data_IF_965328308662
#
_entry.id   IF_965328308662
#
_cell.length_a   1.000
_cell.length_b   1.000
_cell.length_c   1.000
_cell.angle_alpha   90.00
_cell.angle_beta   90.00
_cell.angle_gamma   90.00
#
_symmetry.space_group_name_H-M   'P 1'
#
loop_
_entity.id
_entity.type
_entity.pdbx_description
1 polymer ?
#
# COMPACT_ATOMS: atom_id res chain seq x y z
N UNK A 1 10.27 -48.84 -9.41
CA UNK A 1 9.40 -47.86 -8.55
C UNK A 1 10.18 -46.77 -7.89
N UNK A 2 11.64 -46.85 -7.19
CA UNK A 2 11.97 -45.90 -6.60
C UNK A 2 13.01 -44.93 -7.97
N UNK A 3 12.79 -45.52 -8.87
CA UNK A 3 13.55 -44.40 -9.89
C UNK A 3 12.54 -43.42 -10.85
N UNK A 4 11.68 -43.53 -10.90
CA UNK A 4 10.30 -42.95 -11.41
C UNK A 4 9.82 -41.93 -10.36
N UNK A 5 9.91 -41.91 -8.78
CA UNK A 5 9.29 -41.43 -8.23
C UNK A 5 11.12 -40.20 -8.50
N UNK A 6 12.16 -40.66 -8.29
CA UNK A 6 13.22 -39.36 -8.56
C UNK A 6 13.16 -38.83 -10.03
N UNK A 7 12.69 -39.26 -10.98
CA UNK A 7 12.59 -38.38 -12.23
C UNK A 7 11.41 -37.62 -12.15
N UNK A 8 10.24 -37.82 -11.27
CA UNK A 8 9.27 -37.32 -11.28
C UNK A 8 9.13 -36.15 -9.92
N UNK A 9 10.19 -36.01 -8.84
CA UNK A 9 10.67 -34.90 -7.79
C UNK A 9 11.72 -34.01 -8.74
N UNK A 10 12.69 -34.10 -9.95
CA UNK A 10 13.34 -33.05 -10.71
C UNK A 10 12.44 -32.39 -11.26
N UNK A 11 11.13 -33.27 -11.57
CA UNK A 11 10.40 -32.47 -12.75
C UNK A 11 9.42 -31.55 -12.13
N UNK A 12 9.09 -32.18 -10.84
CA UNK A 12 8.54 -31.11 -9.43
C UNK A 12 8.41 -29.48 -9.65
N UNK A 13 10.00 -29.32 -9.76
CA UNK A 13 9.69 -27.61 -10.02
C UNK A 13 9.05 -27.07 -11.30
N UNK A 14 9.18 -27.71 -12.50
CA UNK A 14 8.88 -27.13 -13.93
C UNK A 14 7.03 -27.26 -13.35
N UNK A 15 6.60 -27.76 -12.77
CA UNK A 15 5.20 -28.37 -12.99
C UNK A 15 4.81 -26.87 -11.64
N UNK A 16 5.65 -26.66 -11.14
CA UNK A 16 5.20 -25.41 -9.84
C UNK A 16 5.85 -24.21 -10.79
N UNK A 17 6.59 -24.24 -11.59
CA UNK A 17 6.41 -23.07 -12.40
C UNK A 17 5.30 -22.83 -13.49
N UNK A 18 4.77 -24.02 -14.13
CA UNK A 18 3.55 -23.73 -14.51
C UNK A 18 1.97 -23.69 -14.25
N UNK A 19 2.12 -23.27 -12.62
CA UNK A 19 0.82 -23.18 -12.41
C UNK A 19 0.15 -21.79 -12.42
N UNK A 20 -0.67 -21.88 -13.95
CA UNK A 20 -1.55 -20.50 -14.54
C UNK A 20 -2.50 -19.94 -12.81
N UNK A 21 -1.60 -19.08 -11.94
CA UNK A 21 -2.69 -18.67 -11.19
C UNK A 21 -3.42 -17.30 -11.87
N UNK A 22 -3.47 -17.66 -13.04
CA UNK A 22 -4.31 -16.12 -13.83
C UNK A 22 -5.35 -15.35 -12.62
N UNK A 23 -6.93 -16.10 -12.66
CA UNK A 23 -7.99 -16.19 -11.53
C UNK A 23 -7.39 -15.63 -10.59
N UNK A 24 -6.28 -15.94 -9.44
CA UNK A 24 -5.81 -15.17 -8.14
C UNK A 24 -5.04 -14.18 -8.59
N UNK A 25 -4.23 -13.63 -9.72
CA UNK A 25 -3.73 -12.88 -10.28
C UNK A 25 -4.59 -11.54 -10.37
N UNK A 26 -5.81 -12.09 -11.35
CA UNK A 26 -7.09 -11.10 -11.15
C UNK A 26 -7.57 -10.82 -10.08
N UNK A 27 -7.93 -11.46 -8.97
CA UNK A 27 -8.46 -10.87 -7.63
C UNK A 27 -7.60 -10.28 -6.72
N UNK A 28 -5.92 -10.36 -7.04
CA UNK A 28 -5.26 -9.38 -6.08
C UNK A 28 -4.97 -8.01 -6.60
N UNK A 29 -5.18 -8.12 -7.91
CA UNK A 29 -5.08 -7.09 -9.51
C UNK A 29 -6.33 -6.47 -8.82
N UNK A 30 -7.67 -6.98 -8.78
CA UNK A 30 -8.48 -6.38 -8.30
C UNK A 30 -8.81 -5.56 -6.97
N UNK A 31 -8.38 -6.33 -5.70
CA UNK A 31 -7.95 -6.00 -4.48
C UNK A 31 -7.29 -4.58 -4.90
N UNK A 32 -6.03 -4.45 -5.47
CA UNK A 32 -5.19 -3.53 -5.47
C UNK A 32 -5.48 -2.38 -5.98
N UNK A 33 -6.44 -2.31 -7.10
CA UNK A 33 -7.37 -1.13 -7.54
C UNK A 33 -8.04 -0.56 -6.55
N UNK A 34 -8.87 -1.21 -6.17
CA UNK A 34 -9.81 -0.45 -5.07
C UNK A 34 -9.05 -0.15 -3.81
N UNK A 35 -8.19 -0.23 -3.25
CA UNK A 35 -6.91 -0.20 -2.40
C UNK A 35 -6.47 1.33 -2.71
N UNK A 36 -6.18 1.36 -4.13
CA UNK A 36 -5.26 2.27 -4.35
C UNK A 36 -6.59 3.59 -4.80
N UNK A 37 -7.47 3.14 -5.01
CA UNK A 37 -8.49 4.40 -5.19
C UNK A 37 -9.07 4.93 -3.90
N UNK A 38 -9.29 4.02 -2.86
CA UNK A 38 -9.55 4.29 -1.44
C UNK A 38 -8.57 5.02 -0.80
N UNK A 39 -7.20 4.65 -1.16
CA UNK A 39 -5.92 5.62 -0.29
C UNK A 39 -6.14 6.99 -0.09
N UNK A 40 -6.09 7.76 -1.24
CA UNK A 40 -6.18 9.23 -1.54
C UNK A 40 -7.28 10.22 -0.88
N UNK A 41 -8.27 8.97 -0.83
CA UNK A 41 -9.93 9.12 0.30
C UNK A 41 -9.63 9.20 1.69
N UNK A 42 -8.74 8.23 2.32
CA UNK A 42 -8.32 8.38 3.07
C UNK A 42 -7.21 8.89 3.85
N UNK A 43 -6.40 9.86 2.54
CA UNK A 43 -5.52 10.58 3.14
C UNK A 43 -6.27 12.03 3.06
N UNK A 44 -7.17 12.32 2.12
CA UNK A 44 -8.17 13.19 2.65
C UNK A 44 -8.56 13.86 3.87
N UNK A 45 -9.41 12.71 4.01
CA UNK A 45 -10.20 12.50 5.44
C UNK A 45 -9.26 12.62 6.85
N UNK A 46 -8.39 11.67 6.68
CA UNK A 46 -7.47 12.20 7.82
C UNK A 46 -6.61 13.36 8.10
N UNK A 47 -6.58 14.28 6.70
CA UNK A 47 -6.15 15.78 6.69
C UNK A 47 -7.44 16.79 7.31
N UNK A 48 -8.53 16.35 7.22
CA UNK A 48 -9.57 16.71 7.28
C UNK A 48 -10.17 16.75 9.30
N UNK A 49 -9.94 15.64 9.29
CA UNK A 49 -9.50 15.05 11.13
C UNK A 49 -8.45 15.91 11.48
N UNK A 50 -7.63 15.93 11.69
CA UNK A 50 -6.21 16.69 11.99
C UNK A 50 -7.06 18.42 11.77
N UNK A 51 -6.89 19.23 10.88
CA UNK A 51 -7.26 20.01 10.99
C UNK A 51 -8.73 20.83 11.75
N UNK A 52 -9.60 19.25 11.72
CA UNK A 52 -10.65 20.07 12.68
C UNK A 52 -10.07 19.36 14.14
N UNK A 53 -9.25 19.20 14.19
CA UNK A 53 -8.81 18.96 15.70
C UNK A 53 -7.53 20.05 16.02
N UNK A 54 -7.21 20.42 15.07
CA UNK A 54 -6.47 21.83 15.02
C UNK A 54 -7.23 23.31 15.04
N UNK A 55 -8.38 23.55 14.64
CA UNK A 55 -9.40 24.03 14.91
C UNK A 55 -9.86 24.07 16.11
N UNK A 56 -10.55 23.14 16.71
CA UNK A 56 -10.97 23.26 17.89
C UNK A 56 -9.74 23.28 18.84
N UNK A 57 -8.12 22.51 19.16
CA UNK A 57 -7.22 23.57 19.94
C UNK A 57 -6.91 24.71 19.81
N UNK A 58 -7.01 25.63 18.73
CA UNK A 58 -6.69 26.74 18.79
C UNK A 58 -8.13 27.35 19.21
N UNK A 59 -9.30 27.41 18.79
CA UNK A 59 -10.40 28.09 19.48
C UNK A 59 -11.18 27.26 20.90
N UNK A 60 -10.42 27.21 21.08
CA UNK A 60 -10.86 26.20 22.99
C UNK A 60 -9.87 27.00 24.18
N UNK A 61 -9.90 28.41 23.78
CA UNK A 61 -9.21 29.48 24.86
C UNK A 61 -9.74 29.25 26.66
N UNK A 62 -11.12 28.60 26.29
CA UNK A 62 -11.33 29.30 27.21
C UNK A 62 -12.31 27.71 28.22
N UNK A 63 -11.50 26.92 28.21
CA UNK A 63 -11.67 25.41 28.82
C UNK A 63 -10.92 24.19 28.73
N UNK A 64 -10.11 23.67 29.99
CA UNK A 64 -9.36 23.14 29.80
C UNK A 64 -9.26 21.36 29.08
N UNK A 65 -10.72 20.95 29.06
CA UNK A 65 -11.33 19.86 28.32
C UNK A 65 -11.30 19.87 26.98
N UNK A 66 -11.97 21.22 26.04
CA UNK A 66 -11.62 21.09 24.93
C UNK A 66 -10.34 21.30 24.31
N UNK A 67 -9.21 21.79 24.86
CA UNK A 67 -7.95 21.99 24.61
C UNK A 67 -7.95 20.35 24.66
N UNK A 68 -7.95 19.58 25.53
CA UNK A 68 -7.18 18.43 25.73
C UNK A 68 -7.92 17.36 24.65
N UNK A 69 -9.36 17.33 24.57
CA UNK A 69 -10.06 16.63 23.13
C UNK A 69 -9.33 17.66 22.11
N UNK A 70 -9.21 18.80 21.63
CA UNK A 70 -8.95 19.02 20.38
C UNK A 70 -7.39 18.47 20.12
N UNK A 71 -6.06 18.22 20.99
CA UNK A 71 -5.20 18.45 20.96
C UNK A 71 -4.89 16.74 20.74
N UNK A 72 -6.37 15.82 21.18
CA UNK A 72 -5.63 14.34 21.12
C UNK A 72 -6.11 13.84 19.79
N UNK A 73 -7.26 14.83 18.82
CA UNK A 73 -7.68 14.72 17.68
C UNK A 73 -6.66 14.95 16.63
N UNK A 74 -6.00 16.02 16.81
CA UNK A 74 -4.93 16.76 16.66
C UNK A 74 -3.54 15.47 16.02
N UNK A 75 -3.36 15.12 17.38
CA UNK A 75 -2.29 14.04 17.38
C UNK A 75 -3.00 12.56 16.50
N UNK A 76 -3.87 12.24 16.94
CA UNK A 76 -4.13 11.33 16.04
C UNK A 76 -4.53 11.36 14.91
N UNK A 77 -4.74 12.34 14.15
CA UNK A 77 -5.11 12.72 12.75
C UNK A 77 -3.29 13.15 11.99
N UNK A 78 -2.37 13.41 13.16
CA UNK A 78 -1.23 13.49 12.62
C UNK A 78 -0.45 12.41 12.49
N UNK A 79 -0.67 11.19 13.64
CA UNK A 79 -0.07 9.58 13.39
C UNK A 79 -0.29 9.30 12.02
N UNK A 80 -1.69 9.17 12.03
CA UNK A 80 -2.88 8.67 10.75
C UNK A 80 -1.59 8.94 9.88
N UNK A 81 -1.78 10.49 9.67
CA UNK A 81 -1.22 11.04 8.27
C UNK A 81 0.26 10.46 8.11
N UNK A 82 1.37 10.64 9.42
CA UNK A 82 2.88 10.01 9.17
C UNK A 82 2.67 8.71 8.79
N UNK A 83 1.69 8.01 9.27
CA UNK A 83 2.51 6.34 8.70
C UNK A 83 1.82 6.09 7.76
N UNK A 84 0.94 7.03 7.04
CA UNK A 84 0.29 6.73 5.33
C UNK A 84 1.87 7.02 4.32
N UNK A 85 2.37 8.14 5.06
CA UNK A 85 3.43 9.13 4.24
C UNK A 85 4.74 8.20 4.47
N UNK A 86 4.57 7.68 6.06
CA UNK A 86 6.06 7.03 6.25
C UNK A 86 6.42 5.47 5.52
N UNK A 87 4.85 5.02 5.99
CA UNK A 87 5.18 3.68 4.66
C UNK A 87 5.70 3.64 3.31
N UNK A 88 5.25 4.86 2.21
CA UNK A 88 5.84 5.01 1.10
C UNK A 88 7.07 5.35 0.89
N UNK A 89 7.45 6.21 1.99
CA UNK A 89 8.70 6.85 1.88
C UNK A 89 9.58 5.84 2.50
N UNK A 90 9.16 4.62 3.38
CA UNK A 90 10.51 3.50 3.61
C UNK A 90 10.07 2.16 2.19
N UNK A 91 9.39 2.30 2.11
CA UNK A 91 9.31 1.67 0.26
C UNK A 91 9.95 1.93 -0.60
N UNK A 92 9.61 3.10 -0.99
CA UNK A 92 10.72 4.13 -1.68
C UNK A 92 12.34 3.87 -1.36
N UNK A 93 12.27 4.42 -0.27
CA UNK A 93 14.02 3.99 0.18
C UNK A 93 14.35 2.54 0.31
N UNK A 94 13.78 1.79 0.40
CA UNK A 94 14.08 0.24 0.61
C UNK A 94 14.53 -0.24 -0.51
N UNK A 95 13.58 0.06 -2.04
CA UNK A 95 13.45 0.21 -3.17
C UNK A 95 14.94 0.64 -3.75
N UNK A 96 15.12 2.22 -3.38
CA UNK A 96 16.13 2.45 -4.17
C UNK A 96 17.66 1.77 -3.82
N UNK A 97 17.54 1.53 -2.46
CA UNK A 97 18.59 0.39 -1.42
C UNK A 97 19.12 -0.72 -2.88
N UNK A 98 17.85 -1.41 -2.54
CA UNK A 98 18.46 -3.10 -3.26
C UNK A 98 17.86 -2.56 -5.02
N UNK A 99 18.32 -1.22 -5.48
CA UNK A 99 17.72 -1.05 -7.17
C UNK A 99 16.37 -1.69 -8.03
N UNK A 100 15.15 -1.90 -6.88
CA UNK A 100 13.94 -1.44 -7.02
C UNK A 100 13.06 -0.56 -7.42
N UNK A 101 13.27 0.05 -8.57
CA UNK A 101 12.49 1.56 -8.39
C UNK A 101 11.23 0.80 -8.78
N UNK A 102 10.05 1.56 -7.63
CA UNK A 102 8.44 1.11 -7.67
C UNK A 102 7.95 2.15 -8.63
N UNK A 103 8.32 1.50 -9.80
CA UNK A 103 7.78 2.91 -11.02
C UNK A 103 6.20 3.19 -10.95
N UNK A 104 6.20 4.00 -10.64
CA UNK A 104 4.83 4.96 -10.08
C UNK A 104 3.74 5.15 -11.71
N UNK A 105 4.37 4.32 -12.42
CA UNK A 105 3.43 4.86 -13.88
C UNK A 105 3.36 3.40 -14.87
N UNK A 106 2.75 2.95 -15.29
CA UNK A 106 3.12 1.69 -16.55
C UNK A 106 3.78 2.20 -17.59
N UNK A 107 4.93 1.22 -17.07
CA UNK A 107 5.58 1.08 -18.25
C UNK A 107 5.11 0.60 -19.86
N UNK A 108 4.68 1.43 -20.53
CA UNK A 108 4.60 0.88 -21.79
C UNK A 108 6.17 -0.07 -22.53
N UNK A 109 6.11 -1.33 -21.99
CA UNK A 109 6.77 -2.26 -22.46
C UNK A 109 6.30 -2.60 -24.13
N UNK A 110 7.47 -2.66 -24.63
CA UNK A 110 7.35 -2.21 -26.17
C UNK A 110 6.57 -3.68 -26.60
N UNK A 111 5.13 -3.59 -27.01
CA UNK A 111 4.24 -4.28 -28.11
C UNK A 111 5.86 -4.56 -28.98
N UNK A 112 5.17 -5.89 -29.81
CA UNK A 112 5.63 -6.12 -30.90
C UNK A 112 4.22 -6.20 -31.97
N UNK A 113 4.14 -5.04 -32.95
CA UNK A 113 3.30 -4.71 -33.90
C UNK A 113 3.00 -6.22 -34.76
N UNK A 114 1.93 -6.40 -34.59
CA UNK A 114 1.79 -7.54 -35.34
C UNK A 114 1.36 -8.91 -34.83
N UNK A 115 1.48 -9.26 -33.51
CA UNK A 115 1.17 -10.14 -33.13
C UNK A 115 0.08 -10.58 -32.15
#
# INVERSE_FOLDING_TARGET
MKKIALTALTFAPAVAFAQNLGNLETLLRSIGRLVNIALPIVVAIALLVFFWGLVKFIFSAAGEEAHKAGQQLMIWGLIALFVMVAVWGLVRFIGNAIGVTPEATPQAVPTVPGL
#
